data_IF_686693155571
#
_entry.id   IF_686693155571
#
_cell.length_a   1.000
_cell.length_b   1.000
_cell.length_c   1.000
_cell.angle_alpha   90.00
_cell.angle_beta   90.00
_cell.angle_gamma   90.00
#
_symmetry.space_group_name_H-M   'P 1'
#
loop_
_entity.id
_entity.type
_entity.pdbx_description
1 polymer ?
#
# COMPACT_ATOMS: atom_id res chain seq x y z
N UNK A 1 -4.44 0.84 -23.08
CA UNK A 1 -3.29 -0.07 -23.59
C UNK A 1 -2.02 -0.29 -23.36
N UNK A 2 -1.29 -0.93 -22.92
CA UNK A 2 0.46 -0.61 -22.96
C UNK A 2 0.82 -1.50 -24.52
N UNK A 3 1.70 -1.11 -24.84
CA UNK A 3 2.11 -1.03 -26.30
C UNK A 3 3.06 -2.07 -26.04
N UNK A 4 3.40 -2.96 -27.11
CA UNK A 4 4.23 -4.38 -26.85
C UNK A 4 5.97 -3.14 -27.01
N UNK A 5 6.69 -4.08 -26.02
CA UNK A 5 7.95 -3.23 -25.79
C UNK A 5 7.58 -2.19 -24.43
N UNK A 6 6.70 -1.85 -24.26
CA UNK A 6 6.40 -0.73 -23.54
C UNK A 6 6.53 -1.33 -22.02
N UNK A 7 6.58 -0.41 -20.91
CA UNK A 7 7.39 -0.72 -19.15
C UNK A 7 5.96 -0.15 -18.90
N UNK A 8 5.91 -1.00 -17.34
CA UNK A 8 4.98 -0.48 -16.55
C UNK A 8 5.82 -0.52 -15.31
N UNK A 9 5.09 0.59 -14.26
CA UNK A 9 5.81 0.84 -13.14
C UNK A 9 4.44 0.84 -12.36
N UNK A 10 4.31 0.29 -11.30
CA UNK A 10 3.59 0.83 -9.81
C UNK A 10 3.87 0.11 -8.68
N UNK A 11 2.85 1.03 -7.49
CA UNK A 11 3.30 0.49 -6.02
C UNK A 11 2.11 -0.60 -5.66
N UNK A 12 2.20 -1.33 -4.89
CA UNK A 12 1.40 -2.10 -4.02
C UNK A 12 1.66 -2.55 -2.71
N UNK A 13 0.84 -2.11 -1.75
CA UNK A 13 0.69 -2.64 -0.35
C UNK A 13 0.19 -4.14 -0.36
N UNK A 14 0.59 -4.45 0.05
CA UNK A 14 0.82 -6.42 0.64
C UNK A 14 0.62 -6.70 2.38
N UNK A 15 -0.04 -7.69 2.34
CA UNK A 15 -0.30 -7.93 3.82
C UNK A 15 0.93 -9.40 3.97
N UNK A 16 2.05 -9.16 5.18
CA UNK A 16 2.98 -10.11 5.17
C UNK A 16 2.40 -11.69 5.73
N UNK A 17 3.41 -12.29 4.93
CA UNK A 17 2.52 -14.27 5.03
C UNK A 17 3.18 -14.48 6.51
N UNK A 18 2.36 -15.43 7.08
CA UNK A 18 2.89 -15.73 8.33
C UNK A 18 1.89 -15.28 9.58
N UNK A 19 0.91 -14.58 9.29
CA UNK A 19 -0.28 -13.80 10.56
C UNK A 19 -0.80 -14.46 10.78
N UNK A 20 -0.99 -14.35 12.62
CA UNK A 20 -2.23 -14.80 12.91
C UNK A 20 -3.58 -14.51 12.30
N UNK A 21 -4.45 -15.29 12.38
CA UNK A 21 -6.10 -14.77 11.66
C UNK A 21 -6.42 -13.25 12.39
N UNK A 22 -6.18 -12.92 13.75
CA UNK A 22 -6.39 -11.94 14.25
C UNK A 22 -5.54 -10.76 13.56
N UNK A 23 -4.10 -10.70 13.65
CA UNK A 23 -3.28 -10.04 13.29
C UNK A 23 -3.58 -9.66 11.82
N UNK A 24 -3.87 -10.90 10.81
CA UNK A 24 -3.98 -10.62 9.22
C UNK A 24 -5.31 -9.79 9.60
N UNK A 25 -6.24 -10.49 10.31
CA UNK A 25 -7.93 -9.27 10.22
C UNK A 25 -7.57 -7.57 10.05
N UNK A 26 -6.46 -7.55 11.32
CA UNK A 26 -6.22 -5.99 11.72
C UNK A 26 -5.39 -5.78 10.46
N UNK A 27 -4.29 -5.85 9.93
CA UNK A 27 -3.83 -5.74 8.76
C UNK A 27 -4.87 -5.09 7.65
N UNK A 28 -6.05 -5.79 7.50
CA UNK A 28 -6.76 -5.92 6.50
C UNK A 28 -7.48 -5.07 6.66
N UNK A 29 -7.94 -4.69 7.67
CA UNK A 29 -8.78 -3.36 8.13
C UNK A 29 -8.06 -1.92 8.03
N UNK A 30 -6.42 -2.29 8.52
CA UNK A 30 -5.81 -1.14 7.85
C UNK A 30 -5.90 -0.63 6.58
N UNK A 31 -5.75 -1.51 6.24
CA UNK A 31 -4.92 -1.16 4.12
C UNK A 31 -7.08 -1.37 3.42
N UNK A 32 -7.82 -1.58 4.26
CA UNK A 32 -9.62 -1.44 3.39
C UNK A 32 -9.55 -2.54 2.93
N UNK A 33 -10.11 -1.96 1.35
CA UNK A 33 -11.10 -3.48 0.58
C UNK A 33 -9.68 -4.00 -0.63
N UNK A 34 -8.56 -3.51 -0.84
CA UNK A 34 -7.70 -3.50 -1.84
C UNK A 34 -6.57 -4.43 -1.21
N UNK A 35 -6.71 -5.58 -0.56
CA UNK A 35 -5.55 -6.56 0.05
C UNK A 35 -5.14 -7.45 -1.38
N UNK A 36 -4.07 -7.18 -1.39
CA UNK A 36 -3.33 -8.31 -2.18
C UNK A 36 -2.69 -9.83 -1.49
N UNK A 37 -3.38 -11.03 -1.67
CA UNK A 37 -2.80 -11.86 -1.56
C UNK A 37 -1.63 -12.46 -1.29
N UNK A 38 -1.06 -12.37 -0.23
CA UNK A 38 0.44 -13.26 -0.70
C UNK A 38 0.73 -14.63 -0.98
N UNK A 39 -0.80 -15.15 -1.37
CA UNK A 39 -0.38 -16.90 -1.89
C UNK A 39 0.16 -16.47 -3.33
N UNK A 40 -0.50 -15.50 -3.50
CA UNK A 40 -0.06 -15.13 -5.75
C UNK A 40 0.46 -13.95 -5.80
N UNK A 41 1.94 -13.44 -5.64
CA UNK A 41 2.62 -12.24 -5.76
C UNK A 41 2.32 -11.65 -6.95
N UNK A 42 2.34 -10.29 -7.05
CA UNK A 42 2.26 -9.72 -8.14
C UNK A 42 3.17 -10.03 -9.56
N UNK A 43 4.32 -10.33 -8.63
CA UNK A 43 5.11 -10.89 -10.02
C UNK A 43 4.88 -12.13 -10.78
N UNK A 44 4.22 -12.94 -9.62
CA UNK A 44 3.62 -14.34 -10.66
C UNK A 44 2.62 -13.55 -11.06
N UNK A 45 1.28 -12.80 -11.07
CA UNK A 45 0.48 -11.86 -11.96
C UNK A 45 1.08 -11.85 -13.12
N UNK A 46 2.23 -10.77 -13.06
CA UNK A 46 2.50 -10.29 -14.11
C UNK A 46 3.14 -11.42 -14.63
N UNK A 47 3.92 -12.25 -14.56
CA UNK A 47 4.41 -12.96 -15.47
C UNK A 47 3.65 -13.68 -16.31
N UNK A 48 2.28 -14.48 -15.49
CA UNK A 48 0.99 -15.41 -16.10
C UNK A 48 0.10 -14.18 -16.90
N UNK A 49 0.30 -12.80 -17.06
CA UNK A 49 -0.33 -11.93 -18.23
C UNK A 49 0.98 -11.28 -19.49
N UNK A 50 2.39 -12.26 -19.32
CA UNK A 50 3.02 -12.18 -20.35
C UNK A 50 4.20 -11.72 -20.10
N UNK A 51 4.39 -10.25 -18.91
CA UNK A 51 5.24 -9.53 -18.65
C UNK A 51 6.63 -10.40 -18.43
N UNK A 52 7.66 -9.65 -18.88
CA UNK A 52 9.14 -9.52 -18.78
C UNK A 52 9.91 -8.81 -17.68
N UNK A 53 11.04 -9.27 -17.77
CA UNK A 53 12.03 -8.32 -16.97
C UNK A 53 11.17 -7.88 -15.47
N UNK A 54 10.38 -8.76 -14.82
CA UNK A 54 9.66 -8.37 -13.56
C UNK A 54 10.65 -7.84 -12.39
N UNK A 55 10.69 -6.55 -12.13
CA UNK A 55 11.83 -6.42 -10.75
C UNK A 55 10.64 -5.98 -9.66
N UNK A 56 11.24 -6.23 -8.67
CA UNK A 56 10.41 -5.64 -7.59
C UNK A 56 11.64 -5.11 -6.24
N UNK A 57 10.81 -3.78 -5.48
CA UNK A 57 11.86 -3.35 -4.54
C UNK A 57 11.06 -3.00 -3.64
N UNK A 58 11.35 -3.37 -2.50
CA UNK A 58 11.04 -3.32 -1.17
C UNK A 58 10.72 -1.83 -0.63
N UNK A 59 9.64 -0.62 -0.68
CA UNK A 59 9.88 0.72 -0.09
C UNK A 59 9.19 0.84 0.43
N UNK A 60 9.21 -0.06 1.57
CA UNK A 60 8.57 -0.19 2.87
C UNK A 60 8.74 1.08 3.95
N UNK A 61 10.19 1.56 4.00
CA UNK A 61 10.88 2.40 5.05
C UNK A 61 10.50 3.90 4.24
N UNK A 62 10.31 3.97 2.95
CA UNK A 62 10.25 4.70 2.27
C UNK A 62 8.80 5.35 2.49
N UNK A 63 7.72 4.58 2.62
CA UNK A 63 5.94 4.92 2.83
C UNK A 63 5.86 4.64 3.93
N UNK A 64 6.99 4.53 5.21
CA UNK A 64 6.46 4.73 6.57
C UNK A 64 7.24 5.99 6.72
N UNK A 65 8.02 6.39 6.17
CA UNK A 65 8.22 8.16 5.84
C UNK A 65 7.30 8.89 5.97
N UNK A 66 6.82 8.30 4.80
CA UNK A 66 5.53 9.37 3.70
C UNK A 66 4.41 9.31 4.79
N UNK A 67 4.10 8.01 5.22
CA UNK A 67 3.22 7.79 6.28
C UNK A 67 3.20 8.68 7.38
N UNK A 68 4.13 8.93 7.77
CA UNK A 68 4.38 9.91 9.13
C UNK A 68 4.34 11.05 8.64
N UNK A 69 4.50 11.35 7.31
CA UNK A 69 4.21 13.29 6.90
C UNK A 69 3.40 13.26 6.44
N UNK A 70 2.19 12.22 6.03
CA UNK A 70 0.70 12.79 6.07
C UNK A 70 0.04 12.95 7.20
N UNK A 71 0.28 12.06 8.38
CA UNK A 71 -0.39 12.24 9.98
C UNK A 71 -0.11 13.36 10.13
N UNK A 72 1.19 14.02 10.35
CA UNK A 72 1.81 14.80 10.81
C UNK A 72 1.01 15.97 10.20
N UNK A 73 1.01 16.25 8.83
CA UNK A 73 0.89 17.34 7.94
C UNK A 73 -1.16 17.51 7.85
N UNK A 74 -1.66 16.42 8.42
CA UNK A 74 -3.11 16.55 8.75
C UNK A 74 -3.20 17.34 10.23
N UNK A 75 -2.27 17.21 10.72
CA UNK A 75 -2.57 17.30 12.35
C UNK A 75 -2.23 18.89 12.01
N UNK A 76 -1.39 18.90 11.18
CA UNK A 76 -0.62 20.83 11.19
C UNK A 76 -1.69 21.70 10.36
N UNK A 77 -3.07 21.25 9.94
CA UNK A 77 -3.84 21.68 8.90
C UNK A 77 -5.34 20.98 9.65
N UNK A 78 -5.57 20.62 11.15
CA UNK A 78 -6.48 19.86 11.06
C UNK A 78 -8.22 21.11 11.14
N UNK A 79 -8.21 22.12 11.56
CA UNK A 79 -8.64 23.16 11.50
C UNK A 79 -9.58 23.36 9.77
N UNK A 80 -8.62 23.26 9.13
CA UNK A 80 -8.42 24.00 7.06
C UNK A 80 -9.42 22.28 7.05
N UNK A 81 -8.69 21.07 7.26
CA UNK A 81 -9.25 19.94 7.34
C UNK A 81 -10.42 19.50 7.84
N UNK A 82 -11.08 19.73 8.41
CA UNK A 82 -11.68 19.60 9.42
C UNK A 82 -13.18 20.28 9.02
N UNK A 83 -12.71 21.74 7.99
CA UNK A 83 -14.37 22.62 7.46
C UNK A 83 -14.30 22.27 6.44
N UNK A 84 -13.28 21.37 5.19
CA UNK A 84 -12.75 20.80 4.11
C UNK A 84 -14.35 20.01 4.11
N UNK A 85 -13.67 18.74 5.32
CA UNK A 85 -14.48 17.45 5.24
C UNK A 85 -15.14 17.11 5.98
N UNK A 86 -15.71 17.52 7.30
CA UNK A 86 -16.37 17.54 8.49
C UNK A 86 -15.79 16.55 9.43
N UNK A 87 -16.09 16.69 10.77
CA UNK A 87 -15.11 16.03 11.91
C UNK A 87 -15.51 14.58 11.44
N UNK A 88 -16.49 14.46 11.40
CA UNK A 88 -16.02 12.56 10.54
C UNK A 88 -15.62 12.37 10.26
N UNK A 89 -15.25 12.67 8.59
CA UNK A 89 -14.62 12.17 7.78
C UNK A 89 -12.84 12.40 8.32
N UNK A 90 -12.76 13.14 8.64
CA UNK A 90 -11.24 13.62 9.45
C UNK A 90 -11.04 13.04 10.10
N UNK A 91 -11.32 12.90 11.03
CA UNK A 91 -11.37 11.56 12.25
C UNK A 91 -11.48 9.89 11.76
N UNK A 92 -11.79 9.85 10.79
CA UNK A 92 -11.91 8.54 10.09
C UNK A 92 -10.69 8.14 9.62
N UNK A 93 -10.35 9.37 8.53
CA UNK A 93 -9.08 8.91 7.70
C UNK A 93 -7.39 9.42 8.47
N UNK A 94 -7.52 10.27 9.78
CA UNK A 94 -6.46 10.19 10.49
C UNK A 94 -6.69 8.85 11.29
N UNK A 95 -7.41 8.25 11.93
CA UNK A 95 -7.40 6.62 12.23
C UNK A 95 -7.26 5.80 11.39
N UNK A 96 -7.53 5.71 10.15
CA UNK A 96 -6.90 4.64 9.30
C UNK A 96 -5.47 5.07 9.19
N UNK A 97 -5.05 6.24 8.63
CA UNK A 97 -3.80 6.04 8.55
C UNK A 97 -2.99 6.28 9.75
N UNK A 98 -3.19 6.25 10.94
CA UNK A 98 -2.83 5.75 12.35
C UNK A 98 -2.66 3.81 12.24
N UNK A 99 -3.75 3.48 12.12
CA UNK A 99 -3.76 2.06 11.70
C UNK A 99 -3.24 1.68 11.25
N UNK A 100 -2.91 1.81 10.02
CA UNK A 100 -2.09 1.57 8.20
C UNK A 100 -0.47 1.90 9.14
N UNK A 101 -0.06 2.81 9.41
CA UNK A 101 1.08 3.15 10.12
C UNK A 101 1.31 2.16 11.02
N UNK A 102 0.39 1.72 12.51
CA UNK A 102 0.79 0.52 12.98
C UNK A 102 1.11 -0.51 12.59
N UNK A 103 0.41 -1.06 11.37
CA UNK A 103 0.84 -2.06 10.77
C UNK A 103 2.18 -2.34 10.05
N UNK A 104 1.94 -1.14 9.50
CA UNK A 104 3.72 -1.35 8.72
C UNK A 104 4.69 -1.67 9.97
N UNK A 105 4.92 -0.79 11.15
CA UNK A 105 5.65 -0.79 12.08
C UNK A 105 5.66 -2.34 12.82
N UNK A 106 4.36 -2.96 12.82
CA UNK A 106 4.41 -3.71 13.31
C UNK A 106 4.80 -4.74 12.44
N UNK A 107 5.41 -4.33 11.07
CA UNK A 107 5.33 -5.47 10.13
C UNK A 107 4.46 -6.28 9.65
N UNK A 108 3.74 -6.32 9.22
CA UNK A 108 2.37 -6.71 9.31
C UNK A 108 1.93 -6.12 7.88
N UNK A 109 2.60 -4.71 7.34
CA UNK A 109 2.61 -4.48 5.95
C UNK A 109 4.10 -3.61 4.99
N UNK A 110 3.66 -4.23 4.11
CA UNK A 110 4.57 -3.75 2.85
C UNK A 110 4.42 -3.46 2.07
N UNK A 111 5.15 -2.56 1.20
CA UNK A 111 5.31 -1.47 0.38
C UNK A 111 6.33 -2.12 -1.22
N UNK A 112 5.63 -2.53 -1.92
CA UNK A 112 7.13 -2.55 -3.18
C UNK A 112 6.70 -2.04 -4.45
N UNK A 113 7.65 -1.83 -5.17
CA UNK A 113 7.36 -1.12 -6.54
C UNK A 113 7.88 -2.16 -7.24
N UNK A 114 7.30 -2.51 -8.07
CA UNK A 114 7.05 -3.26 -9.35
C UNK A 114 6.93 -2.64 -10.65
N UNK A 115 8.17 -3.24 -11.34
CA UNK A 115 8.05 -3.12 -13.22
C UNK A 115 8.30 -3.86 -13.54
N UNK A 116 7.99 -3.97 -15.01
CA UNK A 116 7.61 -4.79 -16.04
C UNK A 116 7.63 -4.18 -17.51
N UNK A 117 8.28 -5.31 -18.38
CA UNK A 117 8.01 -4.66 -19.55
C UNK A 117 6.95 -5.36 -20.41
N UNK A 118 6.33 -5.20 -21.13
CA UNK A 118 6.09 -5.94 -22.62
C UNK A 118 6.13 -6.54 -23.57
N UNK A 119 6.67 -7.95 -23.29
CA UNK A 119 7.49 -8.15 -24.90
C UNK A 119 7.21 -7.73 -26.12
N UNK A 120 8.21 -7.65 -26.71
CA UNK A 120 7.58 -6.98 -27.85
C UNK A 120 6.91 -8.37 -28.94
#
# INVERSE_FOLDING_TARGET
MLKPGGRIAFYTIHIVDGLSPADDRRASRAVGTAVTSWRRTQEDLLRAAGFADIATTDVTREYTATAHAWLEGRSRYERELRTAWGDVDFEDKQRRSELGLAAIEAGHLRRALLSARRPR
#
